data_IF_240401017056
#
_entry.id   IF_240401017056
#
_cell.length_a   1.000
_cell.length_b   1.000
_cell.length_c   1.000
_cell.angle_alpha   90.00
_cell.angle_beta   90.00
_cell.angle_gamma   90.00
#
_symmetry.space_group_name_H-M   'P 1'
#
loop_
_entity.id
_entity.type
_entity.pdbx_description
1 polymer ?
#
# COMPACT_ATOMS: atom_id res chain seq x y z
N UNK A 1 -1.15 7.30 -8.91
CA UNK A 1 -2.09 7.45 -7.69
C UNK A 1 -2.82 8.55 -7.69
N UNK A 2 -2.28 9.67 -8.47
CA UNK A 2 -3.57 11.35 -8.53
C UNK A 2 -4.50 11.06 -9.20
N UNK A 3 -5.06 10.21 -10.01
CA UNK A 3 -6.22 10.14 -10.94
C UNK A 3 -6.96 9.34 -9.49
N UNK A 4 -6.81 8.76 -8.73
CA UNK A 4 -7.21 7.68 -7.91
C UNK A 4 -7.82 8.50 -6.83
N UNK A 5 -6.59 9.68 -6.39
CA UNK A 5 -6.45 10.99 -5.08
C UNK A 5 -8.30 11.80 -5.07
N UNK A 6 -8.07 12.02 -6.82
CA UNK A 6 -9.06 13.07 -7.07
C UNK A 6 -10.68 12.14 -7.01
N UNK A 7 -10.77 10.40 -7.64
CA UNK A 7 -11.95 10.20 -7.31
C UNK A 7 -12.10 9.46 -6.44
N UNK A 8 -11.50 9.16 -5.11
CA UNK A 8 -11.69 9.02 -3.84
C UNK A 8 -12.02 10.21 -3.02
N UNK A 9 -11.25 10.97 -3.12
CA UNK A 9 -11.27 11.93 -2.15
C UNK A 9 -13.29 12.91 -1.63
N UNK A 10 -14.09 11.71 -2.85
CA UNK A 10 -15.12 12.41 -2.40
C UNK A 10 -16.12 11.02 -1.43
N UNK A 11 -15.01 10.29 -1.01
CA UNK A 11 -15.42 9.29 -0.43
C UNK A 11 -14.86 9.45 1.37
N UNK A 12 -13.68 10.42 1.27
CA UNK A 12 -12.99 10.29 2.56
C UNK A 12 -11.53 11.42 2.49
N UNK A 13 -10.95 11.93 3.64
CA UNK A 13 -9.73 12.23 3.07
C UNK A 13 -8.50 11.32 2.67
N UNK A 14 -7.96 11.62 1.22
CA UNK A 14 -6.95 10.87 0.67
C UNK A 14 -5.28 11.21 0.57
N UNK A 15 -5.14 10.97 2.21
CA UNK A 15 -3.51 10.95 1.93
C UNK A 15 -2.28 10.22 1.16
N UNK A 16 -1.35 11.10 0.29
CA UNK A 16 -0.51 10.60 -0.79
C UNK A 16 0.95 11.04 0.36
N UNK A 17 1.93 10.02 -0.10
CA UNK A 17 3.10 10.10 0.38
C UNK A 17 4.16 9.36 -0.90
N UNK A 18 5.58 10.09 -0.80
CA UNK A 18 6.50 9.88 -2.01
C UNK A 18 7.36 8.91 -0.90
N UNK A 19 7.87 7.49 -1.40
CA UNK A 19 9.21 6.87 -0.64
C UNK A 19 10.24 7.06 -0.67
N UNK A 20 11.15 7.40 -0.21
CA UNK A 20 12.71 8.04 -0.32
C UNK A 20 13.25 7.53 -1.08
N UNK A 21 13.25 6.82 -2.32
CA UNK A 21 14.21 6.21 -3.48
C UNK A 21 13.13 7.54 -4.39
N UNK A 22 12.02 7.92 -4.30
CA UNK A 22 11.48 9.05 -5.17
C UNK A 22 11.56 9.87 -5.00
N UNK A 23 11.18 10.29 -3.85
CA UNK A 23 12.13 11.84 -3.19
C UNK A 23 13.43 12.02 -3.73
N UNK A 24 14.50 11.18 -3.66
CA UNK A 24 15.73 11.07 -4.31
C UNK A 24 16.17 10.87 -5.66
N UNK A 25 14.61 10.93 -6.13
CA UNK A 25 14.38 10.58 -8.17
C UNK A 25 15.39 9.57 -8.63
N UNK A 26 15.53 8.55 -7.63
CA UNK A 26 15.76 6.95 -8.09
C UNK A 26 14.67 6.37 -8.56
N UNK A 27 15.64 5.40 -9.74
CA UNK A 27 14.62 4.61 -10.47
C UNK A 27 14.27 3.03 -9.52
N UNK A 28 15.54 2.94 -8.93
CA UNK A 28 15.28 0.99 -8.11
C UNK A 28 14.34 1.46 -7.16
N UNK A 29 13.22 0.86 -6.45
CA UNK A 29 12.71 0.81 -5.24
C UNK A 29 13.77 0.38 -4.03
N UNK A 30 13.49 0.83 -2.80
CA UNK A 30 14.40 0.54 -1.42
C UNK A 30 14.28 -0.60 -1.82
N UNK A 31 14.84 -1.15 0.05
CA UNK A 31 14.68 -2.50 0.45
C UNK A 31 13.11 -2.91 1.40
N UNK A 32 12.38 -3.97 0.72
CA UNK A 32 10.98 -4.17 1.92
C UNK A 32 10.93 -3.54 3.11
N UNK A 33 11.82 -3.17 4.17
CA UNK A 33 12.37 -3.11 5.51
C UNK A 33 11.98 -1.63 5.75
N UNK A 34 12.70 -1.22 4.63
CA UNK A 34 12.47 0.33 3.99
C UNK A 34 11.50 0.98 3.97
N UNK A 35 10.44 0.88 2.84
CA UNK A 35 9.67 0.92 2.19
C UNK A 35 8.23 0.47 3.27
N UNK A 36 8.61 -0.25 3.86
CA UNK A 36 7.45 -1.03 5.39
C UNK A 36 7.64 0.48 6.33
N UNK A 37 8.45 0.83 6.62
CA UNK A 37 8.95 1.89 7.71
C UNK A 37 8.51 3.45 7.49
N UNK A 38 8.94 3.95 5.99
CA UNK A 38 8.48 4.83 5.07
C UNK A 38 7.15 4.99 5.24
N UNK A 39 6.34 4.06 4.70
CA UNK A 39 5.18 3.42 4.72
C UNK A 39 4.12 3.44 6.05
N UNK A 40 4.39 3.48 7.08
CA UNK A 40 4.31 3.16 8.54
C UNK A 40 4.44 4.79 9.09
N UNK A 41 5.74 5.70 8.93
CA UNK A 41 5.77 6.94 9.35
C UNK A 41 4.65 7.73 8.64
N UNK A 42 4.27 7.57 7.53
CA UNK A 42 3.01 7.95 6.62
C UNK A 42 1.77 7.89 7.27
N UNK A 43 1.70 6.82 7.72
CA UNK A 43 0.52 6.19 8.38
C UNK A 43 0.65 6.86 9.88
N UNK A 44 0.87 6.87 11.19
CA UNK A 44 1.41 7.63 11.53
C UNK A 44 0.96 9.11 11.79
N UNK A 45 1.63 10.01 10.67
CA UNK A 45 1.46 11.30 10.13
C UNK A 45 0.28 11.39 9.87
N UNK A 46 -0.21 10.14 9.28
CA UNK A 46 -1.93 10.69 8.37
C UNK A 46 -2.67 11.02 9.91
N UNK A 47 -2.76 9.67 10.75
CA UNK A 47 -3.92 9.26 11.81
C UNK A 47 -3.08 10.55 12.84
N UNK A 48 -2.01 11.19 13.03
CA UNK A 48 -1.95 12.56 13.95
C UNK A 48 -3.27 13.76 13.35
N UNK A 49 -3.00 13.59 12.33
CA UNK A 49 -3.54 14.79 11.27
C UNK A 49 -4.88 14.77 11.19
N UNK A 50 -5.54 13.64 10.95
CA UNK A 50 -6.70 13.11 10.91
C UNK A 50 -6.86 11.83 11.79
N UNK A 51 -7.71 11.84 13.11
CA UNK A 51 -8.03 11.09 14.19
C UNK A 51 -9.60 10.68 13.41
N UNK A 52 -9.58 9.74 12.69
CA UNK A 52 -10.50 9.24 12.30
C UNK A 52 -10.66 8.08 12.08
N UNK A 53 -11.75 7.08 12.58
CA UNK A 53 -12.39 5.87 13.36
C UNK A 53 -11.52 4.69 11.98
N UNK A 54 -11.66 4.92 10.94
CA UNK A 54 -11.38 4.24 9.51
C UNK A 54 -10.47 4.68 8.53
N UNK A 55 -9.23 3.81 8.95
CA UNK A 55 -8.07 3.62 8.07
C UNK A 55 -8.44 2.64 7.23
N UNK A 56 -8.10 3.15 5.92
CA UNK A 56 -7.58 2.10 4.39
C UNK A 56 -6.51 2.29 3.94
N UNK A 57 -5.93 1.58 3.28
CA UNK A 57 -3.74 1.44 2.97
C UNK A 57 -4.42 1.01 1.34
N UNK A 58 -4.51 2.17 0.40
CA UNK A 58 -4.74 1.95 -0.83
C UNK A 58 -3.04 2.12 -1.93
N UNK A 59 -2.87 1.20 -2.65
CA UNK A 59 -2.03 1.07 -3.21
C UNK A 59 -2.14 -0.07 -5.05
N UNK A 60 -0.91 0.87 -5.67
CA UNK A 60 -0.64 0.40 -7.05
C UNK A 60 0.78 -0.48 -7.09
N UNK A 61 0.12 -2.03 -7.40
CA UNK A 61 1.53 -2.38 -7.38
C UNK A 61 2.32 -2.92 -6.43
N UNK A 62 3.31 -1.84 -6.35
CA UNK A 62 4.56 -2.36 -5.46
C UNK A 62 4.22 -1.88 -4.25
N UNK A 63 2.78 -0.75 -3.89
CA UNK A 63 2.18 -0.20 -3.02
C UNK A 63 1.15 -0.78 -2.47
N UNK A 64 0.62 -1.31 -3.06
CA UNK A 64 -0.34 -2.56 -2.49
C UNK A 64 0.18 -3.09 -1.94
N UNK A 65 1.16 -3.91 -2.19
CA UNK A 65 2.13 -5.62 -1.79
C UNK A 65 3.16 -4.56 -0.37
N UNK A 66 3.28 -3.35 -0.55
CA UNK A 66 3.79 -2.61 0.94
C UNK A 66 2.79 -2.69 1.69
N UNK A 67 1.63 -1.91 1.45
CA UNK A 67 0.61 -1.86 2.61
C UNK A 67 -0.42 -2.98 2.80
N UNK A 68 -0.07 -4.51 3.00
CA UNK A 68 -0.38 -5.67 2.91
C UNK A 68 0.76 -6.22 4.05
N UNK A 69 2.03 -5.83 3.35
CA UNK A 69 3.14 -5.78 4.85
C UNK A 69 2.77 -4.87 5.91
N UNK A 70 2.32 -3.66 5.39
CA UNK A 70 2.10 -2.83 6.77
C UNK A 70 1.43 -3.39 7.69
N UNK A 71 -0.17 -3.88 6.96
CA UNK A 71 -1.01 -4.52 7.90
C UNK A 71 -0.65 -5.42 8.73
N UNK A 72 0.02 -6.16 8.53
CA UNK A 72 0.36 -7.16 9.86
C UNK A 72 1.15 -6.61 10.44
N UNK A 73 1.55 -5.22 10.70
CA UNK A 73 2.28 -4.91 11.83
C UNK A 73 1.57 -3.86 12.25
N UNK A 74 0.22 -3.03 11.75
CA UNK A 74 -0.30 -1.92 12.15
C UNK A 74 -1.78 -2.32 11.80
N UNK A 75 -2.63 -2.42 12.89
CA UNK A 75 -4.22 -2.71 12.34
C UNK A 75 -5.09 -1.54 11.53
N UNK A 76 -5.34 -1.72 10.53
CA UNK A 76 -5.78 -1.05 9.43
C UNK A 76 -7.31 -1.49 8.97
N UNK A 77 -8.23 -0.69 8.74
CA UNK A 77 -9.69 -1.54 8.81
C UNK A 77 -9.64 -1.98 7.04
N UNK A 78 -8.97 -1.78 6.47
CA UNK A 78 -9.10 -2.54 5.07
C UNK A 78 -7.73 -2.49 4.25
N UNK A 79 -7.58 -3.12 3.01
CA UNK A 79 -7.00 -2.81 2.10
C UNK A 79 -7.54 -2.95 0.35
N UNK A 80 -6.97 -1.79 0.06
CA UNK A 80 -7.07 -1.60 -1.93
C UNK A 80 -5.57 -2.32 -2.46
N UNK A 81 -5.78 -3.45 -3.15
CA UNK A 81 -4.63 -3.61 -3.81
C UNK A 81 -5.41 -3.21 -4.93
N UNK A 82 -4.38 -2.39 -6.02
CA UNK A 82 -4.37 -2.11 -7.56
C UNK A 82 -3.55 -2.66 -8.44
N UNK A 83 -3.80 -3.94 -8.62
CA UNK A 83 -3.11 -4.89 -9.73
C UNK A 83 -1.49 -5.43 -8.84
N UNK A 84 -1.94 -6.24 -7.96
CA UNK A 84 -1.05 -6.24 -7.07
C UNK A 84 -0.15 -7.22 -7.88
N UNK A 85 0.88 -7.46 -7.43
CA UNK A 85 2.24 -8.44 -8.41
C UNK A 85 2.36 -9.67 -8.19
N UNK A 86 1.31 -10.38 -7.78
CA UNK A 86 1.25 -11.78 -7.43
C UNK A 86 2.28 -12.57 -7.93
N UNK A 87 2.63 -12.26 -9.22
CA UNK A 87 3.66 -13.01 -9.90
C UNK A 87 4.68 -11.91 -9.95
N UNK A 88 5.77 -12.24 -9.42
CA UNK A 88 7.25 -11.20 -9.74
C UNK A 88 7.78 -10.78 -10.80
N UNK A 89 7.21 -10.22 -11.44
CA UNK A 89 7.80 -9.73 -12.81
C UNK A 89 7.38 -10.48 -14.17
N UNK A 90 5.80 -11.12 -13.50
CA UNK A 90 5.33 -12.21 -14.38
C UNK A 90 5.51 -13.69 -14.50
N UNK A 91 6.62 -14.03 -13.60
CA UNK A 91 7.09 -15.09 -12.92
C UNK A 91 6.23 -15.93 -12.09
N UNK A 92 5.86 -16.72 -12.83
CA UNK A 92 4.77 -17.75 -12.36
C UNK A 92 5.22 -18.75 -11.22
N UNK A 93 6.50 -18.74 -11.28
CA UNK A 93 7.08 -19.63 -10.09
C UNK A 93 7.80 -18.88 -8.92
N UNK A 94 7.15 -17.72 -9.38
CA UNK A 94 7.77 -16.22 -8.02
C UNK A 94 6.71 -15.90 -7.56
N UNK A 95 6.25 -16.57 -6.38
CA UNK A 95 4.43 -16.39 -6.12
C UNK A 95 4.82 -15.40 -4.82
N UNK A 96 4.49 -14.00 -4.74
CA UNK A 96 4.26 -13.32 -3.73
C UNK A 96 2.71 -13.23 -2.96
N UNK A 97 2.70 -14.57 -2.47
CA UNK A 97 1.41 -15.25 -1.81
C UNK A 97 1.41 -15.58 -0.67
N UNK A 98 2.81 -15.36 0.72
CA UNK A 98 2.93 -16.00 1.45
C UNK A 98 2.27 -14.87 2.32
N UNK A 99 2.28 -13.51 1.75
CA UNK A 99 1.97 -12.48 2.67
C UNK A 99 0.45 -12.53 2.80
N UNK A 100 -0.05 -12.33 1.82
CA UNK A 100 -1.78 -12.58 1.41
C UNK A 100 -2.06 -13.88 2.57
N UNK A 101 -1.21 -15.05 2.15
CA UNK A 101 -2.04 -16.23 3.47
C UNK A 101 -1.83 -15.47 4.71
N UNK A 102 -0.87 -14.64 5.13
CA UNK A 102 -0.84 -14.10 6.07
C UNK A 102 -1.67 -13.30 7.09
N UNK A 103 -2.67 -12.73 6.34
CA UNK A 103 -3.66 -11.67 6.38
C UNK A 103 -4.56 -11.97 6.69
N UNK A 104 -4.84 -10.71 8.08
CA UNK A 104 -6.48 -11.35 8.18
C UNK A 104 -7.33 -9.91 7.83
N UNK A 105 -6.37 -9.27 7.63
CA UNK A 105 -6.91 -7.94 7.13
C UNK A 105 -7.83 -7.53 5.93
N UNK A 106 -9.47 -7.23 5.87
CA UNK A 106 -10.32 -7.31 4.65
C UNK A 106 -9.29 -6.75 3.06
N UNK A 107 -9.15 -7.19 2.72
CA UNK A 107 -9.03 -7.03 1.19
C UNK A 107 -9.63 -7.00 -0.07
N UNK A 108 -9.41 -5.84 -0.92
CA UNK A 108 -10.14 -5.83 -2.25
C UNK A 108 -9.02 -5.85 -3.13
N UNK A 109 -9.31 -6.48 -3.85
CA UNK A 109 -8.46 -6.89 -5.36
C UNK A 109 -9.03 -6.21 -6.34
N UNK A 110 -8.44 -4.85 -7.35
CA UNK A 110 -8.56 -4.67 -8.37
C UNK A 110 -7.83 -5.06 -9.30
N UNK A 111 -7.99 -5.60 -10.36
CA UNK A 111 -7.19 -6.33 -11.51
C UNK A 111 -7.92 -6.20 -12.67
N UNK A 112 -6.78 -5.67 -13.97
CA UNK A 112 -7.04 -5.55 -15.39
C UNK A 112 -7.10 -6.96 -15.35
N UNK A 113 -7.46 -6.97 -17.01
CA UNK A 113 -8.25 -8.32 -17.76
C UNK A 113 -6.85 -7.87 -18.69
#
# INVERSE_FOLDING_TARGET
>A
MQNWKNRLSQLGEFVTFDYDYMRKGRKRPDPLPQLIAAHRRALSEARERHPSRITILIGKSMGGRVGCHVSLEENVDGLICLGYPLCAMGDRTKLRDEILRALTTPILFVQGT
#
